data_IF_357905859791
#
_entry.id   IF_357905859791
#
_cell.length_a   1.000
_cell.length_b   1.000
_cell.length_c   1.000
_cell.angle_alpha   90.00
_cell.angle_beta   90.00
_cell.angle_gamma   90.00
#
_symmetry.space_group_name_H-M   'P 1'
#
loop_
_entity.id
_entity.type
_entity.pdbx_description
1 polymer ?
#
# COMPACT_ATOMS: atom_id res chain seq x y z
N UNK A 1 6.70 11.24 17.67
CA UNK A 1 8.07 11.52 17.47
C UNK A 1 8.01 13.05 16.77
N UNK A 2 9.44 13.94 16.93
CA UNK A 2 9.62 14.92 16.37
C UNK A 2 10.31 14.53 15.53
N UNK A 3 9.54 15.29 13.76
CA UNK A 3 10.29 14.40 12.48
C UNK A 3 11.80 14.90 12.54
N UNK A 4 12.39 15.62 13.47
CA UNK A 4 13.95 16.00 13.91
C UNK A 4 14.23 14.80 14.65
N UNK A 5 13.53 14.29 15.28
CA UNK A 5 14.10 12.52 15.94
C UNK A 5 14.03 12.23 15.36
N UNK A 6 13.36 11.72 14.66
CA UNK A 6 13.19 10.56 13.38
C UNK A 6 15.10 10.50 12.56
N UNK A 7 14.77 11.89 11.52
CA UNK A 7 15.69 12.07 10.88
C UNK A 7 17.37 12.05 11.21
N UNK A 8 17.47 12.37 13.05
CA UNK A 8 18.68 12.11 13.44
C UNK A 8 18.53 10.51 13.64
N UNK A 9 17.56 9.39 14.08
CA UNK A 9 18.01 8.26 14.21
C UNK A 9 18.43 7.89 12.75
N UNK A 10 17.75 7.90 11.45
CA UNK A 10 17.94 7.73 9.99
C UNK A 10 19.45 8.07 10.12
N UNK A 11 19.48 9.36 10.43
CA UNK A 11 21.75 9.51 10.01
C UNK A 11 22.59 8.91 10.72
N UNK A 12 22.44 8.54 11.89
CA UNK A 12 22.53 7.53 13.18
C UNK A 12 22.79 5.95 12.00
N UNK A 13 21.75 5.15 11.40
CA UNK A 13 21.52 3.58 11.17
C UNK A 13 22.15 4.18 9.82
N UNK A 14 22.30 5.32 9.41
CA UNK A 14 23.17 5.44 7.56
C UNK A 14 24.40 4.96 8.35
N UNK A 15 25.21 5.75 9.18
CA UNK A 15 26.32 5.40 9.44
C UNK A 15 26.97 4.08 9.61
N UNK A 16 25.76 4.03 10.61
CA UNK A 16 26.62 2.42 10.88
C UNK A 16 26.33 1.37 9.94
N UNK A 17 25.45 1.54 8.84
CA UNK A 17 25.56 0.33 7.87
C UNK A 17 26.72 0.48 6.85
N UNK A 18 27.25 1.65 6.61
CA UNK A 18 28.33 2.08 5.80
C UNK A 18 29.35 1.73 6.86
N UNK A 19 29.45 1.67 7.85
CA UNK A 19 30.63 1.38 8.50
C UNK A 19 31.02 -0.53 8.84
N UNK A 20 29.48 -1.21 8.58
CA UNK A 20 29.39 -2.61 8.03
C UNK A 20 29.87 -3.03 7.38
N UNK A 21 29.29 -2.33 6.25
CA UNK A 21 29.91 -2.44 4.59
C UNK A 21 30.95 -2.25 4.28
N UNK A 22 31.74 -1.72 5.37
CA UNK A 22 33.06 -1.06 5.11
C UNK A 22 34.18 -1.78 5.36
N UNK A 23 33.47 -2.83 7.09
CA UNK A 23 33.97 -4.09 7.59
C UNK A 23 33.51 -5.20 6.42
N UNK A 24 32.96 -5.64 5.54
CA UNK A 24 32.40 -6.59 4.74
C UNK A 24 31.59 -7.45 5.81
N UNK A 25 30.60 -6.80 6.66
CA UNK A 25 29.56 -7.80 7.46
C UNK A 25 28.33 -7.06 7.07
N UNK A 26 27.70 -8.19 5.22
CA UNK A 26 26.40 -7.47 4.85
C UNK A 26 25.66 -8.03 5.48
N UNK A 27 25.88 -9.04 6.53
CA UNK A 27 24.53 -9.36 7.40
C UNK A 27 23.95 -8.09 7.88
N UNK A 28 24.88 -8.17 8.97
CA UNK A 28 25.06 -6.69 9.80
C UNK A 28 23.88 -5.47 9.15
N UNK A 29 24.77 -5.24 7.86
CA UNK A 29 24.54 -3.72 6.86
C UNK A 29 23.31 -4.22 6.55
N UNK A 30 22.59 -5.29 6.15
CA UNK A 30 20.89 -6.12 5.52
C UNK A 30 20.51 -5.61 7.05
N UNK A 31 20.20 -6.30 7.86
CA UNK A 31 19.34 -5.79 9.05
C UNK A 31 19.39 -4.21 9.54
N UNK A 32 20.32 -3.72 9.09
CA UNK A 32 20.52 -2.06 9.55
C UNK A 32 19.84 -1.39 8.40
N UNK A 33 19.31 -1.48 6.88
CA UNK A 33 18.97 -1.38 5.87
C UNK A 33 17.50 -1.29 6.17
N UNK A 34 17.13 -2.64 6.41
CA UNK A 34 16.09 -3.24 6.91
C UNK A 34 15.21 -2.21 8.23
N UNK A 35 16.04 -2.15 8.79
CA UNK A 35 15.93 -0.62 10.25
C UNK A 35 15.58 0.05 10.00
N UNK A 36 16.62 0.61 8.82
CA UNK A 36 16.12 2.03 7.69
C UNK A 36 15.23 2.09 7.71
N UNK A 37 14.45 1.23 6.47
CA UNK A 37 13.22 0.81 5.85
C UNK A 37 12.04 1.28 6.73
N UNK A 38 12.44 0.62 7.76
CA UNK A 38 10.91 1.04 8.44
C UNK A 38 10.81 2.26 9.14
N UNK A 39 12.37 2.90 9.36
CA UNK A 39 11.86 4.45 10.31
C UNK A 39 11.29 5.78 8.53
N UNK A 40 11.92 5.10 8.20
CA UNK A 40 11.76 6.17 6.40
C UNK A 40 10.07 5.69 6.07
N UNK A 41 10.07 4.50 5.97
CA UNK A 41 8.00 4.58 6.32
C UNK A 41 7.39 4.59 6.99
N UNK A 42 7.96 4.93 8.12
CA UNK A 42 7.29 5.54 9.57
C UNK A 42 7.37 7.04 9.61
N UNK A 43 8.34 7.53 8.80
CA UNK A 43 8.83 9.15 8.50
C UNK A 43 7.88 9.45 7.61
N UNK A 44 7.79 9.21 6.40
CA UNK A 44 7.14 9.42 5.20
C UNK A 44 5.28 8.58 5.40
N UNK A 45 4.30 9.15 6.20
CA UNK A 45 3.27 8.92 6.63
C UNK A 45 2.44 8.74 5.24
N UNK A 46 3.43 7.99 3.80
CA UNK A 46 2.82 8.28 2.65
C UNK A 46 3.29 6.88 1.77
N UNK A 47 2.51 5.57 1.98
CA UNK A 47 2.14 4.01 1.63
C UNK A 47 3.81 3.73 0.81
N UNK A 48 4.06 2.65 1.67
CA UNK A 48 5.12 1.84 1.14
C UNK A 48 5.09 1.64 -0.20
N UNK A 49 5.88 1.79 -0.90
CA UNK A 49 6.14 1.20 -2.56
C UNK A 49 5.43 0.08 -2.92
N UNK A 50 5.70 -0.49 -1.51
CA UNK A 50 5.10 -2.17 -2.19
C UNK A 50 4.46 -2.81 -0.56
N UNK A 51 3.11 -2.62 -0.81
CA UNK A 51 2.38 -3.08 0.81
C UNK A 51 2.02 -4.00 0.75
N UNK A 52 1.71 -5.22 1.64
CA UNK A 52 1.23 -6.31 1.67
C UNK A 52 -0.41 -6.10 1.57
N UNK A 53 -1.21 -6.19 0.68
CA UNK A 53 -2.78 -6.19 0.17
C UNK A 53 -3.55 -6.60 1.60
N UNK A 54 -4.43 -6.02 2.33
CA UNK A 54 -5.47 -6.52 3.08
C UNK A 54 -5.73 -8.02 2.68
N UNK A 55 -6.43 -8.82 3.62
CA UNK A 55 -6.94 -9.45 3.11
C UNK A 55 -8.31 -9.85 2.51
N UNK A 56 -8.13 -10.53 0.94
CA UNK A 56 -9.43 -10.06 0.35
C UNK A 56 -9.11 -8.91 -0.91
N UNK A 57 -7.71 -8.40 -0.76
CA UNK A 57 -7.11 -7.85 -1.45
C UNK A 57 -6.80 -8.55 -2.84
N UNK A 58 -7.21 -8.93 -3.94
CA UNK A 58 -6.36 -9.48 -5.11
C UNK A 58 -5.05 -8.11 -5.38
N UNK A 59 -3.83 -9.14 -5.58
CA UNK A 59 -3.03 -8.00 -5.76
C UNK A 59 -2.86 -7.18 -6.50
N UNK A 60 -1.42 -7.06 -7.45
CA UNK A 60 -1.00 -5.77 -8.12
C UNK A 60 -2.20 -5.96 -9.20
N UNK A 61 -2.71 -4.90 -9.66
CA UNK A 61 -3.27 -4.79 -10.79
C UNK A 61 -5.11 -5.09 -10.59
N UNK A 62 -5.31 -5.17 -9.59
CA UNK A 62 -6.87 -4.89 -9.10
C UNK A 62 -7.68 -3.87 -8.54
N UNK A 63 -7.02 -2.80 -8.81
CA UNK A 63 -7.00 -1.10 -8.90
C UNK A 63 -7.78 -1.22 -10.37
N UNK A 64 -8.71 -1.74 -10.29
CA UNK A 64 -9.50 -1.17 -11.75
C UNK A 64 -9.82 -0.28 -10.98
N UNK A 65 -9.87 1.37 -11.35
CA UNK A 65 -10.16 2.55 -11.65
C UNK A 65 -12.30 2.92 -11.47
N UNK A 66 -12.60 2.65 -10.66
CA UNK A 66 -14.63 2.67 -11.03
C UNK A 66 -14.20 3.94 -11.67
N UNK A 67 -14.41 4.08 -13.04
CA UNK A 67 -14.74 5.04 -13.94
C UNK A 67 -16.06 5.53 -13.05
N UNK A 68 -16.26 7.13 -12.77
CA UNK A 68 -17.29 7.66 -12.09
C UNK A 68 -18.29 8.09 -13.59
N UNK A 69 -19.61 8.23 -13.67
CA UNK A 69 -20.50 8.02 -15.01
C UNK A 69 -20.46 10.14 -14.43
N UNK A 70 -20.45 10.07 -15.79
CA UNK A 70 -20.94 11.76 -16.12
C UNK A 70 -22.02 12.49 -14.74
N UNK A 71 -21.68 13.72 -14.69
CA UNK A 71 -22.87 14.65 -13.86
C UNK A 71 -24.25 14.32 -14.99
N UNK A 72 -25.48 14.12 -14.51
CA UNK A 72 -26.87 13.55 -14.49
C UNK A 72 -27.19 12.77 -15.47
N UNK A 73 -25.65 11.64 -15.56
CA UNK A 73 -26.40 9.84 -16.13
C UNK A 73 -27.11 9.24 -15.39
N UNK A 74 -28.35 9.08 -15.73
CA UNK A 74 -29.20 7.67 -15.50
C UNK A 74 -28.72 6.46 -15.65
N UNK A 75 -28.73 5.23 -15.32
CA UNK A 75 -28.60 4.11 -15.62
C UNK A 75 -30.06 3.62 -16.39
N UNK A 76 -29.59 2.95 -17.40
CA UNK A 76 -30.85 2.32 -18.18
C UNK A 76 -31.34 0.91 -17.12
N UNK A 77 -32.53 1.26 -17.08
CA UNK A 77 -33.26 -0.07 -16.49
C UNK A 77 -32.82 -1.42 -17.04
N UNK A 78 -32.53 -2.12 -16.50
CA UNK A 78 -32.34 -3.64 -16.69
C UNK A 78 -33.46 -4.17 -17.80
N UNK A 79 -33.49 -4.62 -18.94
CA UNK A 79 -34.40 -5.50 -19.76
C UNK A 79 -34.99 -6.51 -18.59
N UNK A 80 -36.15 -6.78 -18.90
CA UNK A 80 -36.67 -8.08 -18.30
C UNK A 80 -35.92 -9.35 -18.65
N UNK A 81 -35.53 -10.38 -18.00
CA UNK A 81 -34.45 -11.09 -18.45
C UNK A 81 -35.83 -12.60 -19.49
N UNK A 82 -37.14 -11.91 -19.23
CA UNK A 82 -37.95 -13.06 -19.90
C UNK A 82 -38.29 -14.58 -19.40
N UNK A 83 -37.46 -14.64 -18.10
CA UNK A 83 -37.56 -16.08 -17.72
C UNK A 83 -38.19 -15.96 -16.23
N UNK A 84 -39.18 -17.22 -16.47
CA UNK A 84 -40.67 -17.49 -15.59
C UNK A 84 -40.39 -17.63 -14.09
N UNK A 85 -39.27 -17.32 -13.54
CA UNK A 85 -38.78 -17.87 -12.36
C UNK A 85 -37.51 -17.32 -11.04
N UNK A 86 -37.16 -15.96 -11.23
CA UNK A 86 -36.23 -15.67 -10.38
C UNK A 86 -36.40 -14.62 -9.97
N UNK A 87 -37.01 -14.01 -8.62
CA UNK A 87 -37.53 -12.59 -8.15
C UNK A 87 -36.22 -12.21 -7.79
N UNK A 88 -35.52 -10.89 -8.08
CA UNK A 88 -34.42 -10.37 -7.67
C UNK A 88 -34.25 -10.25 -6.29
N UNK A 89 -33.12 -10.84 -5.91
CA UNK A 89 -33.14 -10.78 -4.35
C UNK A 89 -32.34 -9.17 -4.21
N UNK A 90 -33.49 -8.28 -3.52
CA UNK A 90 -33.31 -6.89 -3.18
C UNK A 90 -31.77 -6.35 -2.31
N UNK A 91 -31.76 -5.42 -3.16
CA UNK A 91 -29.84 -4.72 -2.94
C UNK A 91 -29.70 -4.63 -1.24
N UNK A 92 -28.77 -5.49 -1.14
CA UNK A 92 -28.71 -5.24 0.43
C UNK A 92 -27.20 -4.07 0.45
#
# INVERSE_FOLDING_TARGET
MSSTSINRRIEELERRMQAAAEAEDFELAARLRDELQRWKGEAEAGTPEVRQPPPGQMGLGTHVPVVAPPTGWTRPKKPDPMTAGHKPRGKR
#
